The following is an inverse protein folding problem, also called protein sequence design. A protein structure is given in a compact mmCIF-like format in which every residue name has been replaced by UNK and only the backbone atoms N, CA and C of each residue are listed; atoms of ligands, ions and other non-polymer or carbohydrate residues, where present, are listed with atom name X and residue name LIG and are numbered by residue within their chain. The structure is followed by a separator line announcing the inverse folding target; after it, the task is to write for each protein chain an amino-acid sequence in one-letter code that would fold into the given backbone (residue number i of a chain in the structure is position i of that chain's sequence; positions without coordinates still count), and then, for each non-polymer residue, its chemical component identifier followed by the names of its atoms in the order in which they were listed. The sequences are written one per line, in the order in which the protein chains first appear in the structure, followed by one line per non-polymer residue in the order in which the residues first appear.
data_IF_495148584397
#
_entry.id   IF_495148584397
#
_cell.length_a   1.000
_cell.length_b   1.000
_cell.length_c   1.000
_cell.angle_alpha   90.00
_cell.angle_beta   90.00
_cell.angle_gamma   90.00
#
_symmetry.space_group_name_H-M   'P 1'
#
loop_
_entity.id
_entity.type
_entity.pdbx_description
1 polymer ?
#
# COMPACT_ATOMS: atom_id res chain seq x y z
N UNK A 1 4.02 15.24 5.31
CA UNK A 1 4.93 14.21 4.95
C UNK A 1 5.71 13.62 6.27
N UNK A 2 5.40 12.42 6.77
CA UNK A 2 6.33 12.57 8.20
C UNK A 2 7.84 11.58 6.96
N UNK A 3 8.94 11.65 7.73
CA UNK A 3 9.88 11.21 7.56
C UNK A 3 9.83 10.02 7.63
N UNK A 4 9.21 8.72 8.39
CA UNK A 4 8.64 7.53 8.30
C UNK A 4 8.05 7.34 7.16
N UNK A 5 7.01 7.89 6.27
CA UNK A 5 6.57 7.12 5.02
C UNK A 5 7.76 7.71 3.79
N UNK A 6 8.65 8.25 4.14
CA UNK A 6 9.72 7.88 2.86
C UNK A 6 10.94 6.52 3.12
N UNK A 7 10.72 5.98 4.25
CA UNK A 7 11.54 5.09 4.96
C UNK A 7 10.12 3.81 4.43
N UNK A 8 9.43 3.20 3.86
CA UNK A 8 8.52 2.51 3.27
C UNK A 8 7.42 2.71 2.23
N UNK A 9 8.83 2.48 1.62
CA UNK A 9 8.75 2.31 -0.07
C UNK A 9 7.15 1.57 -0.82
N UNK A 10 7.28 0.16 0.14
CA UNK A 10 6.65 -0.78 -0.16
C UNK A 10 5.08 -0.74 0.54
N UNK A 11 3.79 -1.15 -0.15
CA UNK A 11 2.90 -0.74 0.24
C UNK A 11 1.67 -1.63 0.08
N UNK A 12 1.30 -2.54 1.00
CA UNK A 12 0.11 -3.19 0.25
C UNK A 12 -1.20 -3.08 0.44
N UNK A 13 -1.88 -2.81 -1.05
CA UNK A 13 -2.98 -1.96 -1.26
C UNK A 13 -4.12 -2.69 -1.08
N UNK A 14 -5.23 -2.83 -1.26
CA UNK A 14 -6.47 -4.12 -1.33
C UNK A 14 -7.15 -2.80 -2.77
N UNK A 15 -7.58 -3.15 -4.01
CA UNK A 15 -8.33 -2.65 -4.78
C UNK A 15 -9.95 -2.74 -4.31
N UNK A 16 -10.43 -1.59 -4.17
CA UNK A 16 -12.56 -2.24 -4.12
C UNK A 16 -13.06 -1.57 -4.75
N UNK A 17 -14.17 -2.66 -5.18
CA UNK A 17 -15.52 -2.39 -6.63
C UNK A 17 -15.17 -1.35 -6.84
N UNK A 18 -15.15 -0.02 -6.59
CA UNK A 18 -15.27 1.39 -6.69
C UNK A 18 -14.08 1.94 -7.26
N UNK A 19 -13.26 1.44 -7.81
CA UNK A 19 -11.94 1.88 -8.38
C UNK A 19 -10.78 2.67 -7.26
N UNK A 20 -11.42 2.47 -5.89
CA UNK A 20 -10.77 2.80 -4.85
C UNK A 20 -9.31 1.94 -4.32
N UNK A 21 -8.35 2.75 -4.07
CA UNK A 21 -7.58 1.44 -3.55
C UNK A 21 -6.97 2.10 -2.13
N UNK A 22 -7.04 0.85 -1.22
CA UNK A 22 -6.58 1.19 0.28
C UNK A 22 -5.47 0.31 0.40
N UNK A 23 -5.14 1.32 1.36
CA UNK A 23 -3.56 1.12 2.17
C UNK A 23 -3.56 0.08 2.84
N UNK A 24 -3.59 -1.31 3.27
CA UNK A 24 -3.31 -1.90 4.27
C UNK A 24 -2.32 -1.69 5.18
N UNK A 25 -1.39 -2.50 4.79
CA UNK A 25 0.05 -2.05 5.75
C UNK A 25 0.97 -1.15 4.65
N UNK A 26 1.76 -0.90 5.52
CA UNK A 26 3.36 -0.30 4.75
C UNK A 26 4.86 -1.02 5.29
N UNK A 27 5.75 -1.47 4.51
CA UNK A 27 6.45 -1.74 4.71
C UNK A 27 7.62 -1.64 4.25
N UNK A 28 9.33 -1.53 5.33
CA UNK A 28 10.31 -1.07 4.62
C UNK A 28 10.90 -1.58 3.49
N UNK A 29 10.33 -3.51 3.55
CA UNK A 29 11.16 -4.55 2.36
C UNK A 29 10.04 -4.88 1.75
N UNK A 30 10.91 -5.66 0.79
CA UNK A 30 9.76 -6.57 0.01
C UNK A 30 9.41 -7.41 0.65
N UNK A 31 10.46 -8.20 1.60
CA UNK A 31 10.27 -9.54 1.77
C UNK A 31 9.02 -9.36 3.21
N UNK A 32 9.10 -8.80 3.85
CA UNK A 32 7.73 -8.34 4.66
C UNK A 32 6.83 -7.61 4.55
N UNK A 33 6.41 -7.52 3.21
CA UNK A 33 5.79 -6.96 2.33
C UNK A 33 4.85 -8.04 1.76
N UNK A 34 5.67 -9.31 1.11
CA UNK A 34 5.64 -10.42 0.80
C UNK A 34 4.75 -11.61 1.52
N UNK A 35 5.44 -11.53 2.72
CA UNK A 35 5.22 -12.29 3.96
C UNK A 35 3.68 -12.12 5.05
N UNK A 36 3.75 -10.76 4.71
CA UNK A 36 2.10 -10.03 5.48
C UNK A 36 1.12 -10.50 4.21
N UNK A 37 1.64 -10.48 2.75
CA UNK A 37 0.62 -10.39 1.60
C UNK A 37 -0.24 -12.06 1.59
N UNK A 38 1.13 -13.30 1.95
CA UNK A 38 0.71 -14.23 2.24
C UNK A 38 -0.19 -14.62 2.89
N UNK A 39 -0.13 -14.17 4.50
CA UNK A 39 -0.59 -14.15 5.06
C UNK A 39 -1.92 -13.54 5.30
N UNK A 40 -2.14 -12.37 4.57
CA UNK A 40 -3.23 -11.94 4.22
C UNK A 40 -4.70 -12.43 3.26
N UNK A 41 -3.70 -13.28 2.13
CA UNK A 41 -4.14 -14.26 1.32
C UNK A 41 -4.70 -14.86 2.12
N UNK A 42 -3.98 -15.66 2.78
CA UNK A 42 -4.44 -17.42 4.33
C UNK A 42 -5.35 -16.83 4.61
N UNK A 43 -5.52 -15.17 5.09
CA UNK A 43 -7.40 -14.86 6.02
C UNK A 43 -8.22 -14.53 5.36
N UNK A 44 -7.44 -14.34 3.77
CA UNK A 44 -8.76 -13.67 2.98
C UNK A 44 -8.79 -13.95 1.94
N UNK A 45 -8.80 -15.63 0.97
CA UNK A 45 -8.07 -15.64 -0.02
C UNK A 45 -9.37 -15.42 -1.29
N UNK A 46 -10.73 -14.55 -1.17
CA UNK A 46 -11.28 -14.05 -1.88
C UNK A 46 -10.86 -12.88 -2.02
N UNK A 47 -10.16 -11.85 -1.42
CA UNK A 47 -9.77 -10.29 -0.95
C UNK A 47 -8.77 -10.34 -2.23
N UNK A 48 -8.70 -9.54 -2.99
CA UNK A 48 -7.13 -9.58 -3.80
C UNK A 48 -6.75 -8.27 -3.15
N UNK A 49 -5.12 -8.76 -2.96
CA UNK A 49 -4.72 -8.18 -2.48
C UNK A 49 -2.95 -7.66 -3.64
N UNK A 50 -2.57 -6.67 -3.54
CA UNK A 50 -1.42 -6.40 -4.15
C UNK A 50 -0.50 -5.72 -3.80
N UNK A 51 0.72 -5.73 -4.02
CA UNK A 51 2.39 -4.99 -3.42
C UNK A 51 2.56 -3.68 -4.13
N UNK A 52 2.58 -2.96 -4.00
CA UNK A 52 2.70 -1.70 -4.84
C UNK A 52 4.09 -1.22 -4.12
N UNK A 53 4.90 -0.48 -5.14
CA UNK A 53 6.32 -0.15 -4.61
C UNK A 53 5.77 1.61 -5.09
N UNK A 54 5.29 2.25 -4.08
CA UNK A 54 5.96 3.89 -4.02
C UNK A 54 6.47 4.21 -3.81
N UNK A 55 7.59 4.46 -4.54
CA UNK A 55 9.00 5.25 -4.50
C UNK A 55 7.76 6.91 -4.47
N UNK A 56 7.77 8.03 -3.37
CA UNK A 56 7.40 8.72 -3.69
C UNK A 56 8.95 9.88 -4.23
N UNK A 57 8.72 10.56 -5.09
CA UNK A 57 10.07 11.02 -5.61
C UNK A 57 10.11 12.56 -4.74
N UNK A 58 11.10 12.94 -4.40
CA UNK A 58 11.30 14.06 -3.56
C UNK A 58 10.79 14.91 -4.56
N UNK A 59 9.68 15.71 -3.83
CA UNK A 59 8.87 16.62 -4.19
C UNK A 59 8.77 16.83 -5.79
N UNK A 60 7.79 16.23 -6.18
CA UNK A 60 7.13 16.84 -8.10
C UNK A 60 5.86 16.20 -7.84
N UNK A 61 4.71 16.51 -7.28
CA UNK A 61 3.27 16.23 -8.58
C UNK A 61 3.04 15.05 -8.16
N UNK A 62 1.79 14.80 -7.80
CA UNK A 62 0.47 15.35 -7.92
C UNK A 62 0.03 14.37 -7.03
N UNK A 63 -1.27 15.31 -5.68
CA UNK A 63 -2.42 15.10 -5.21
C UNK A 63 -3.23 13.89 -5.81
N UNK A 64 -4.06 13.90 -4.99
CA UNK A 64 -5.58 12.58 -4.83
C UNK A 64 -4.96 11.35 -4.78
N UNK A 65 -5.31 11.02 -3.55
CA UNK A 65 -6.94 10.84 -3.28
C UNK A 65 -6.93 10.97 -1.70
N UNK A 66 -6.83 12.32 -1.01
CA UNK A 66 -7.42 12.48 0.43
C UNK A 66 -8.94 12.76 0.40
N UNK A 67 -10.22 11.93 0.27
CA UNK A 67 -11.71 12.49 0.36
C UNK A 67 -11.90 11.05 1.16
N UNK A 68 -12.60 11.83 2.22
CA UNK A 68 -13.77 11.13 3.25
C UNK A 68 -12.97 11.15 4.68
N UNK A 69 -12.97 11.87 5.58
CA UNK A 69 -14.15 12.32 5.36
C UNK A 69 -13.96 13.96 6.86
#
# INVERSE_FOLDING_TARGET
MTYFEKLHPWCIIRPLPNLQRRIIARCRRRNDAEAHLQVLRRLMPTVPFEIVFDVMPDEGETSLQKSQE
#
